data_IF_825595605293
#
_entry.id   IF_825595605293
#
_cell.length_a   1.000
_cell.length_b   1.000
_cell.length_c   1.000
_cell.angle_alpha   90.00
_cell.angle_beta   90.00
_cell.angle_gamma   90.00
#
_symmetry.space_group_name_H-M   'P 1'
#
loop_
_entity.id
_entity.type
_entity.pdbx_description
1 polymer ?
#
# COMPACT_ATOMS: atom_id res chain seq x y z
N UNK A 1 14.48 25.02 -8.32
CA UNK A 1 14.48 24.72 -7.44
C UNK A 1 14.69 22.78 -7.60
N UNK A 2 15.64 22.35 -6.93
CA UNK A 2 15.99 21.38 -6.46
C UNK A 2 15.19 21.00 -5.80
N UNK A 3 14.27 19.74 -5.80
CA UNK A 3 13.30 19.14 -4.83
C UNK A 3 14.25 18.21 -4.04
N UNK A 4 14.62 18.79 -2.59
CA UNK A 4 15.21 17.65 -1.96
C UNK A 4 14.56 16.56 -1.25
N UNK A 5 14.64 15.20 -1.93
CA UNK A 5 13.78 14.45 -1.57
C UNK A 5 14.23 14.01 -0.32
N UNK A 6 12.94 14.20 0.45
CA UNK A 6 13.55 13.12 2.14
C UNK A 6 13.60 11.99 2.11
N UNK A 7 14.78 11.58 2.42
CA UNK A 7 15.10 10.33 2.94
C UNK A 7 14.33 9.01 3.23
N UNK A 8 13.23 7.96 2.85
CA UNK A 8 12.08 7.31 3.60
C UNK A 8 10.85 8.01 3.48
N UNK A 9 10.11 8.79 2.27
CA UNK A 9 9.15 9.08 2.03
C UNK A 9 9.10 8.44 0.56
N UNK A 10 8.36 7.85 0.32
CA UNK A 10 7.48 6.78 -0.72
C UNK A 10 7.86 8.13 -2.21
N UNK A 11 8.92 7.81 -2.96
CA UNK A 11 8.60 8.81 -4.55
C UNK A 11 7.58 8.05 -5.08
N UNK A 12 6.14 8.58 -5.44
CA UNK A 12 5.45 7.96 -5.96
C UNK A 12 6.17 8.26 -7.51
N UNK A 13 6.53 6.74 -8.12
CA UNK A 13 7.24 6.86 -9.46
C UNK A 13 5.64 7.60 -10.19
N UNK A 14 6.58 7.73 -11.51
CA UNK A 14 5.79 9.34 -12.40
C UNK A 14 5.21 7.84 -13.77
N UNK A 15 4.55 6.66 -12.88
CA UNK A 15 3.32 6.01 -13.66
C UNK A 15 2.26 6.64 -14.14
N UNK A 16 1.43 6.07 -15.68
CA UNK A 16 0.67 6.88 -15.62
C UNK A 16 -0.68 5.55 -14.74
N UNK A 17 -1.76 6.66 -14.27
CA UNK A 17 -2.84 6.26 -13.16
C UNK A 17 -2.59 4.64 -13.18
N UNK A 18 -2.51 3.96 -12.92
CA UNK A 18 -2.27 2.45 -12.59
C UNK A 18 -2.85 2.31 -11.04
N UNK A 19 -3.86 2.13 -10.25
CA UNK A 19 -4.06 1.57 -9.60
C UNK A 19 -3.32 0.03 -9.36
N UNK A 20 -3.46 -0.22 -7.96
CA UNK A 20 -2.62 -1.81 -7.78
C UNK A 20 -3.94 -2.58 -8.03
N UNK A 21 -3.45 -3.81 -8.50
CA UNK A 21 -4.46 -4.19 -8.95
C UNK A 21 -4.58 -5.55 -8.00
N UNK A 22 -3.27 -5.91 -7.47
CA UNK A 22 -2.89 -6.83 -6.58
C UNK A 22 -1.37 -6.94 -5.92
N UNK A 23 -1.11 -8.10 -4.75
CA UNK A 23 0.05 -8.85 -4.52
C UNK A 23 0.15 -9.35 -5.34
N UNK A 24 2.05 -9.19 -5.85
CA UNK A 24 2.44 -10.16 -6.46
C UNK A 24 3.40 -11.01 -5.41
N UNK A 25 3.90 -10.45 -4.31
CA UNK A 25 4.12 -11.13 -2.83
C UNK A 25 4.49 -10.62 -1.82
N UNK A 26 3.84 -11.14 -0.86
CA UNK A 26 3.81 -10.92 0.77
C UNK A 26 5.52 -11.04 1.61
N UNK A 27 6.07 -10.41 1.88
CA UNK A 27 7.70 -11.09 2.49
C UNK A 27 7.49 -10.35 4.00
N UNK A 28 8.36 -11.06 4.98
CA UNK A 28 9.01 -10.60 5.90
C UNK A 28 10.22 -9.91 5.71
N UNK A 29 9.71 -8.38 6.82
CA UNK A 29 10.87 -7.27 6.48
C UNK A 29 11.66 -7.27 7.70
N UNK A 30 12.51 -8.07 8.19
CA UNK A 30 13.10 -8.28 9.14
C UNK A 30 12.06 -8.79 10.55
N UNK A 31 12.08 -8.12 11.71
CA UNK A 31 11.22 -8.80 12.98
C UNK A 31 9.85 -7.73 12.80
N UNK A 32 10.01 -7.18 12.92
CA UNK A 32 8.68 -6.03 13.21
C UNK A 32 8.11 -5.39 11.38
N UNK A 33 8.18 -6.11 10.91
CA UNK A 33 7.18 -5.23 9.60
C UNK A 33 7.28 -6.58 8.41
N UNK A 34 6.47 -6.02 7.55
CA UNK A 34 5.85 -6.97 6.38
C UNK A 34 5.64 -6.32 5.20
N UNK A 35 6.63 -6.52 3.94
CA UNK A 35 6.44 -6.02 2.54
C UNK A 35 5.87 -6.92 1.86
N UNK A 36 4.91 -5.52 0.80
CA UNK A 36 3.69 -5.70 0.41
C UNK A 36 4.62 -5.84 -1.45
N UNK A 37 4.99 -6.45 -1.82
CA UNK A 37 4.91 -6.21 -3.72
C UNK A 37 3.82 -6.09 -4.28
N UNK A 38 3.75 -5.12 -5.05
CA UNK A 38 2.23 -4.50 -5.41
C UNK A 38 2.34 -4.58 -7.39
N UNK A 39 1.32 -5.39 -7.78
CA UNK A 39 1.39 -5.32 -9.54
C UNK A 39 0.24 -4.55 -10.50
N UNK A 40 0.55 -4.15 -11.12
CA UNK A 40 -0.66 -3.69 -12.30
C UNK A 40 -0.40 -4.39 -13.66
N UNK A 41 -1.72 -5.19 -14.39
CA UNK A 41 -1.41 -5.52 -15.75
C UNK A 41 -1.43 -4.56 -16.52
N UNK A 42 -0.30 -4.99 -17.91
CA UNK A 42 -0.95 -4.21 -18.88
C UNK A 42 -0.65 -4.86 -20.44
N UNK A 43 -1.94 -4.88 -20.66
CA UNK A 43 -2.65 -5.40 -22.32
C UNK A 43 -1.82 -4.82 -23.11
N UNK A 44 -0.57 -5.76 -23.86
CA UNK A 44 -0.11 -5.55 -25.06
C UNK A 44 -0.53 -6.84 -26.39
N UNK A 45 -1.47 -6.18 -26.96
CA UNK A 45 -2.12 -7.09 -28.45
C UNK A 45 -2.64 -8.54 -27.17
N UNK A 46 -2.78 -9.77 -27.12
CA UNK A 46 -2.32 -11.05 -27.00
C UNK A 46 -1.96 -11.29 -25.50
N UNK A 47 -0.88 -10.75 -25.24
CA UNK A 47 -0.35 -10.73 -23.75
C UNK A 47 -0.52 -9.66 -23.33
N UNK A 48 -0.57 -10.33 -21.63
CA UNK A 48 -0.58 -9.81 -20.70
C UNK A 48 0.37 -9.94 -19.19
N UNK A 49 1.40 -8.61 -19.47
CA UNK A 49 2.65 -8.19 -18.65
C UNK A 49 1.93 -7.76 -16.95
N UNK A 50 2.79 -8.45 -16.28
CA UNK A 50 2.45 -7.99 -14.65
C UNK A 50 3.72 -7.25 -14.83
N UNK A 51 3.32 -5.89 -14.07
CA UNK A 51 4.38 -4.82 -13.93
C UNK A 51 4.16 -4.49 -12.52
N UNK A 52 5.46 -4.71 -11.69
CA UNK A 52 5.94 -4.52 -10.45
C UNK A 52 5.71 -2.63 -9.95
N UNK A 53 4.44 -2.24 -9.70
CA UNK A 53 4.35 -0.74 -9.59
C UNK A 53 4.82 -0.30 -8.17
N UNK A 54 4.77 -1.26 -7.01
CA UNK A 54 5.12 -0.52 -5.73
C UNK A 54 5.69 -1.38 -4.62
N UNK A 55 6.36 -1.53 -3.67
CA UNK A 55 6.42 -2.53 -2.62
C UNK A 55 6.14 -0.93 -1.25
N UNK A 56 5.52 -1.51 -0.65
CA UNK A 56 5.08 -1.28 0.67
C UNK A 56 5.53 -1.61 1.79
N UNK A 57 6.27 -1.28 2.67
CA UNK A 57 6.64 -1.99 3.95
C UNK A 57 5.98 -0.99 5.25
N UNK A 58 4.90 -1.92 5.61
CA UNK A 58 4.44 -1.74 6.84
C UNK A 58 4.76 -2.34 8.48
N UNK A 59 4.48 -1.86 9.78
CA UNK A 59 4.62 -2.70 10.60
C UNK A 59 3.65 -3.63 11.05
N UNK A 60 3.96 -4.76 11.34
CA UNK A 60 3.28 -6.15 11.68
C UNK A 60 1.88 -5.41 12.72
N UNK A 61 2.25 -4.68 13.40
CA UNK A 61 1.15 -4.15 15.04
C UNK A 61 -0.02 -3.67 13.86
N UNK A 62 -0.08 -2.72 12.53
CA UNK A 62 -0.71 -1.94 11.81
C UNK A 62 -1.74 -3.46 10.87
N UNK A 63 -1.31 -4.30 10.78
CA UNK A 63 -2.35 -5.19 10.00
C UNK A 63 -3.06 -5.51 10.60
N UNK A 64 -3.97 -6.06 11.71
CA UNK A 64 -5.06 -6.09 12.19
C UNK A 64 -5.78 -5.22 12.12
N UNK A 65 -5.03 -3.92 12.05
CA UNK A 65 -6.22 -2.74 11.77
C UNK A 65 -6.45 -2.44 9.91
N UNK A 66 -5.62 -2.94 9.19
CA UNK A 66 -5.69 -2.32 7.84
C UNK A 66 -6.73 -3.91 7.59
N UNK A 67 -6.78 -5.20 8.00
CA UNK A 67 -7.65 -5.86 7.83
C UNK A 67 -8.80 -6.00 8.12
N UNK A 68 -9.35 -5.20 9.71
CA UNK A 68 -10.51 -4.25 9.86
C UNK A 68 -11.01 -3.92 8.77
N UNK A 69 -10.67 -3.10 8.60
CA UNK A 69 -10.50 -1.76 7.62
C UNK A 69 -10.89 -2.69 6.06
N UNK A 70 -10.29 -3.12 6.04
CA UNK A 70 -10.97 -4.39 4.34
C UNK A 70 -12.10 -4.94 4.36
N UNK A 71 -12.37 -5.36 5.74
CA UNK A 71 -13.65 -5.90 6.08
C UNK A 71 -14.90 -5.25 6.37
N UNK A 72 -14.87 -3.89 6.95
CA UNK A 72 -15.85 -2.95 6.97
C UNK A 72 -15.97 -2.14 5.72
N UNK A 73 -15.13 -2.36 4.52
CA UNK A 73 -15.44 -2.02 3.69
C UNK A 73 -16.51 -2.79 2.80
N UNK A 74 -16.15 -4.09 3.04
CA UNK A 74 -16.62 -5.83 2.23
C UNK A 74 -18.07 -5.73 2.46
N UNK A 75 -18.36 -5.28 4.07
CA UNK A 75 -19.82 -5.53 4.97
C UNK A 75 -20.15 -4.27 4.52
N UNK A 76 -19.88 -3.04 4.06
CA UNK A 76 -20.49 -1.39 3.71
C UNK A 76 -20.36 -1.36 5.22
N UNK A 77 -19.98 -0.78 5.70
CA UNK A 77 -19.58 -0.62 7.25
C UNK A 77 -19.01 0.48 6.85
N UNK A 78 -18.78 1.63 7.92
CA UNK A 78 -17.82 2.75 8.04
C UNK A 78 -16.39 2.67 8.22
N UNK A 79 -15.77 3.60 7.42
CA UNK A 79 -13.89 4.15 7.59
C UNK A 79 -13.86 3.65 8.47
N UNK A 80 -12.61 2.66 9.51
CA UNK A 80 -12.22 2.94 11.02
C UNK A 80 -11.51 3.37 11.00
N UNK A 81 -11.43 4.44 11.43
CA UNK A 81 -10.63 5.18 12.04
C UNK A 81 -9.07 4.95 12.30
N UNK A 82 -8.06 4.90 11.61
CA UNK A 82 -6.75 4.48 11.82
C UNK A 82 -6.03 5.01 13.33
N UNK A 83 -6.55 6.14 13.31
CA UNK A 83 -5.67 7.21 14.15
C UNK A 83 -7.29 7.53 15.22
N UNK A 84 -6.85 6.73 16.49
CA UNK A 84 -7.35 7.48 17.73
C UNK A 84 -7.96 9.17 17.41
N UNK A 85 -8.94 9.49 17.58
CA UNK A 85 -9.50 11.14 17.77
C UNK A 85 -8.69 11.75 18.81
N UNK A 86 -8.21 11.39 19.74
CA UNK A 86 -7.31 11.42 21.10
C UNK A 86 -5.99 12.04 20.76
N UNK A 87 -5.45 11.58 19.51
CA UNK A 87 -4.30 11.79 19.11
C UNK A 87 -4.14 13.33 18.26
N UNK A 88 -5.14 13.55 18.17
CA UNK A 88 -5.39 14.84 17.58
C UNK A 88 -6.10 16.58 18.56
N UNK A 89 -6.05 15.73 20.25
CA UNK A 89 -6.58 16.84 20.89
C UNK A 89 -5.76 16.75 22.10
N UNK A 90 -3.79 16.25 21.77
CA UNK A 90 -2.72 17.10 22.17
C UNK A 90 -1.79 17.75 21.67
#
# INVERSE_FOLDING_TARGET
>A
MKNEVLQGLIDPDRVPDLFAEGFASIEKAGNACVRFTLYARRNYGTEIEHIVIGRVVIPKEILPTAYRQTRAVLEGGPFLSAVPIASFLT
#
